data_IF_950899398518
#
_entry.id   IF_950899398518
#
_cell.length_a   1.000
_cell.length_b   1.000
_cell.length_c   1.000
_cell.angle_alpha   90.00
_cell.angle_beta   90.00
_cell.angle_gamma   90.00
#
_symmetry.space_group_name_H-M   'P 1'
#
loop_
_entity.id
_entity.type
_entity.pdbx_description
1 polymer ?
#
# COMPACT_ATOMS: atom_id res chain seq x y z
N UNK A 1 13.45 -0.48 -20.21
CA UNK A 1 13.62 -0.13 -19.25
C UNK A 1 13.22 0.42 -18.46
N UNK A 2 14.46 1.89 -18.17
CA UNK A 2 14.34 2.64 -17.69
C UNK A 2 12.81 3.59 -17.66
N UNK A 3 12.29 4.12 -19.00
CA UNK A 3 11.43 5.15 -18.91
C UNK A 3 10.18 4.16 -17.95
N UNK A 4 9.98 3.17 -17.79
CA UNK A 4 9.25 2.55 -17.23
C UNK A 4 9.12 2.27 -15.65
N UNK A 5 10.30 2.00 -15.70
CA UNK A 5 10.62 2.42 -13.97
C UNK A 5 10.74 3.41 -13.43
N UNK A 6 11.09 4.38 -13.98
CA UNK A 6 11.03 5.95 -13.77
C UNK A 6 9.12 6.15 -13.33
N UNK A 7 8.80 5.94 -14.29
CA UNK A 7 6.85 6.08 -14.64
C UNK A 7 6.15 5.33 -13.11
N UNK A 8 6.65 4.24 -12.93
CA UNK A 8 6.52 3.09 -12.32
C UNK A 8 6.64 3.88 -10.56
N UNK A 9 7.81 4.06 -10.65
CA UNK A 9 8.40 5.10 -9.10
C UNK A 9 7.55 6.22 -9.27
N UNK A 10 7.38 7.33 -9.83
CA UNK A 10 6.55 8.59 -9.77
C UNK A 10 5.34 8.30 -9.12
N UNK A 11 4.36 7.17 -9.88
CA UNK A 11 3.17 6.39 -9.07
C UNK A 11 3.30 6.44 -8.06
N UNK A 12 4.30 5.33 -7.59
CA UNK A 12 4.20 4.62 -6.49
C UNK A 12 4.58 6.03 -5.11
N UNK A 13 5.53 6.90 -5.23
CA UNK A 13 5.79 8.31 -4.71
C UNK A 13 4.18 8.60 -4.51
N UNK A 14 3.33 9.23 -5.45
CA UNK A 14 2.01 9.37 -4.91
C UNK A 14 1.30 8.66 -3.64
N UNK A 15 1.50 6.77 -3.93
CA UNK A 15 0.72 6.38 -3.31
C UNK A 15 1.30 6.29 -1.79
N UNK A 16 2.72 6.87 -1.44
CA UNK A 16 3.25 6.80 -0.32
C UNK A 16 2.90 8.30 0.06
N UNK A 17 2.69 9.46 -0.40
CA UNK A 17 2.53 9.98 -0.18
C UNK A 17 0.91 10.42 0.41
N UNK A 18 -0.09 9.65 0.04
CA UNK A 18 -1.30 9.35 0.44
C UNK A 18 -1.38 9.30 1.56
N UNK A 19 -0.31 7.83 1.89
CA UNK A 19 -0.18 6.81 2.79
C UNK A 19 0.25 8.18 4.52
N UNK A 20 1.16 8.86 4.21
CA UNK A 20 1.54 10.01 5.00
C UNK A 20 0.66 10.91 5.42
N UNK A 21 0.15 11.52 4.64
CA UNK A 21 -0.55 12.73 4.68
C UNK A 21 -2.01 12.62 5.07
N UNK A 22 -2.67 10.99 4.64
CA UNK A 22 -3.62 10.64 5.28
C UNK A 22 -3.90 10.12 6.92
N UNK A 23 -2.53 9.95 7.41
CA UNK A 23 -1.78 9.46 8.43
C UNK A 23 -1.84 10.87 9.50
N UNK A 24 -1.37 11.59 8.93
CA UNK A 24 -0.69 13.09 9.55
C UNK A 24 -1.73 14.30 9.72
N UNK A 25 -2.87 14.12 9.07
CA UNK A 25 -3.76 15.02 8.96
C UNK A 25 -5.11 14.51 10.01
N UNK A 26 -5.02 12.79 9.96
CA UNK A 26 -6.31 12.16 10.71
C UNK A 26 -5.93 12.29 12.61
N UNK A 27 -4.56 12.12 12.56
CA UNK A 27 -4.00 11.76 13.60
C UNK A 27 -2.65 13.09 14.42
N UNK A 28 -2.17 13.95 13.74
CA UNK A 28 -1.66 14.79 13.95
C UNK A 28 -1.32 16.29 13.55
N UNK A 29 -2.69 16.49 13.39
CA UNK A 29 -3.48 17.92 12.74
C UNK A 29 -2.60 18.83 11.74
N UNK A 30 -2.10 17.85 10.56
CA UNK A 30 -1.54 18.25 9.33
C UNK A 30 -2.66 18.94 8.71
N UNK A 31 -2.48 20.22 8.41
CA UNK A 31 -3.06 21.59 7.52
C UNK A 31 -3.21 21.02 6.29
N UNK A 32 -4.46 21.09 5.53
CA UNK A 32 -3.92 20.97 3.96
C UNK A 32 -3.13 21.70 3.64
N UNK A 33 -2.56 22.54 3.75
CA UNK A 33 -1.49 23.53 3.05
C UNK A 33 -0.03 23.09 3.41
N UNK A 34 0.02 22.00 4.34
CA UNK A 34 0.99 21.24 4.94
C UNK A 34 1.45 20.10 4.47
N UNK A 35 -0.11 19.50 4.08
CA UNK A 35 -0.24 18.51 3.25
C UNK A 35 0.11 18.74 1.42
N UNK A 36 -0.25 19.78 1.06
CA UNK A 36 0.26 20.15 0.20
C UNK A 36 1.61 20.69 -0.60
N UNK A 37 2.16 21.00 0.66
CA UNK A 37 3.60 21.35 0.22
C UNK A 37 4.14 19.62 0.62
N UNK A 38 3.37 18.93 1.43
CA UNK A 38 4.21 17.54 1.59
C UNK A 38 4.37 16.71 0.01
N UNK A 39 3.18 17.03 -0.54
CA UNK A 39 3.06 16.36 -2.04
C UNK A 39 4.19 17.07 -2.62
N UNK A 40 4.11 18.46 -2.85
CA UNK A 40 5.53 19.02 -3.60
C UNK A 40 6.51 18.48 -3.57
N UNK A 41 6.71 18.28 -2.48
CA UNK A 41 8.33 18.10 -1.81
C UNK A 41 8.70 16.20 -2.22
N UNK A 42 7.59 15.42 -1.79
CA UNK A 42 8.38 14.01 -2.44
C UNK A 42 7.36 13.57 -3.10
N UNK A 43 6.41 13.82 -3.92
CA UNK A 43 5.94 13.60 -5.12
C UNK A 43 6.10 14.82 -6.29
N UNK A 44 6.60 15.83 -6.60
CA UNK A 44 7.19 16.53 -7.36
C UNK A 44 5.91 17.33 -8.19
N UNK A 45 4.88 16.92 -7.67
CA UNK A 45 3.43 17.64 -7.99
C UNK A 45 3.59 19.47 -8.14
N UNK A 46 3.06 19.75 -9.12
CA UNK A 46 2.73 21.18 -9.09
C UNK A 46 1.82 21.75 -7.87
N UNK A 47 1.68 23.23 -7.91
CA UNK A 47 0.86 23.35 -6.66
C UNK A 47 -0.89 22.94 -6.42
N UNK A 48 -1.18 23.00 -7.98
CA UNK A 48 -2.91 22.38 -8.09
C UNK A 48 -3.15 21.32 -8.12
N UNK A 49 -2.42 20.15 -8.62
CA UNK A 49 -2.47 18.78 -8.59
C UNK A 49 -1.77 18.44 -7.07
N UNK A 50 -1.16 19.12 -6.46
CA UNK A 50 -0.70 18.76 -5.28
C UNK A 50 -2.21 18.93 -4.21
N UNK A 51 -2.43 20.21 -3.89
CA UNK A 51 -3.69 20.64 -3.75
C UNK A 51 -4.82 19.85 -3.42
N UNK A 52 -5.20 19.52 -4.84
CA UNK A 52 -6.28 18.37 -4.94
C UNK A 52 -6.10 17.09 -4.43
N UNK A 53 -4.76 16.38 -4.00
CA UNK A 53 -4.46 15.74 -3.44
C UNK A 53 -4.99 15.48 -1.61
N UNK A 54 -3.85 16.55 -1.73
CA UNK A 54 -4.21 17.15 0.00
C UNK A 54 -5.66 17.36 0.63
N UNK A 55 -6.25 18.23 -0.41
CA UNK A 55 -7.90 18.43 -0.05
C UNK A 55 -8.67 16.95 0.38
N UNK A 56 -8.33 16.00 -1.36
CA UNK A 56 -8.83 14.61 -1.25
C UNK A 56 -8.74 13.89 0.01
N UNK A 57 -7.61 14.42 0.96
CA UNK A 57 -7.35 13.68 2.13
C UNK A 57 -8.17 13.56 3.19
N UNK A 58 -8.49 15.14 3.47
CA UNK A 58 -9.66 15.37 4.21
C UNK A 58 -10.77 14.70 4.21
N UNK A 59 -11.30 14.31 2.88
CA UNK A 59 -12.35 12.84 3.30
C UNK A 59 -12.48 11.65 2.54
N UNK A 60 -11.35 11.37 2.20
CA UNK A 60 -11.08 10.13 1.97
C UNK A 60 -9.84 10.00 2.55
N UNK A 61 -10.01 9.32 3.93
CA UNK A 61 -8.71 8.86 4.69
C UNK A 61 -8.85 7.42 4.60
N UNK A 62 -9.47 6.86 3.88
CA UNK A 62 -9.33 5.37 2.82
C UNK A 62 -8.00 5.60 1.97
N UNK A 63 -7.99 6.44 1.01
CA UNK A 63 -6.65 6.35 -0.01
C UNK A 63 -5.37 5.81 0.71
N UNK A 64 -5.25 5.78 2.09
CA UNK A 64 -3.89 5.35 2.39
C UNK A 64 -3.77 3.78 1.48
N UNK A 65 -4.51 3.07 1.68
CA UNK A 65 -4.81 1.75 1.31
C UNK A 65 -3.94 0.86 0.14
N UNK A 66 -3.64 1.97 -0.95
CA UNK A 66 -3.39 1.41 -1.77
C UNK A 66 -1.57 1.07 -1.83
N UNK A 67 -1.08 1.73 -0.53
CA UNK A 67 0.29 1.49 0.07
C UNK A 67 0.04 0.48 1.13
N UNK A 68 -0.71 0.56 2.10
CA UNK A 68 -0.98 -0.41 2.91
C UNK A 68 -1.12 -1.94 2.44
N UNK A 69 -2.44 -1.93 1.30
CA UNK A 69 -2.68 -3.14 1.11
C UNK A 69 -1.40 -3.78 0.55
N UNK A 70 -0.31 -2.97 -0.38
CA UNK A 70 0.33 -3.40 -1.75
C UNK A 70 1.63 -4.24 -0.43
N UNK A 71 2.06 -3.17 0.89
CA UNK A 71 2.53 -3.69 1.23
C UNK A 71 2.18 -5.03 2.42
N UNK A 72 1.20 -5.49 2.39
CA UNK A 72 0.29 -6.47 3.37
C UNK A 72 0.64 -7.73 2.55
N UNK A 73 0.04 -7.43 1.54
CA UNK A 73 0.27 -8.60 0.40
C UNK A 73 1.95 -9.08 -0.14
N UNK A 74 2.57 -7.91 -0.31
CA UNK A 74 4.42 -8.13 -0.09
C UNK A 74 4.47 -9.40 1.01
N UNK A 75 3.94 -8.61 2.08
CA UNK A 75 4.71 -9.63 3.29
C UNK A 75 3.75 -11.04 3.08
N UNK A 76 2.58 -10.90 3.39
CA UNK A 76 1.80 -11.88 3.01
C UNK A 76 2.53 -13.58 2.25
N UNK A 77 2.73 -12.94 0.77
CA UNK A 77 3.73 -13.31 -0.02
C UNK A 77 5.08 -13.87 -0.04
N UNK A 78 5.92 -12.86 1.14
CA UNK A 78 7.53 -13.71 1.63
C UNK A 78 6.83 -14.65 2.62
N UNK A 79 5.91 -14.79 3.55
CA UNK A 79 5.39 -15.61 4.80
C UNK A 79 5.00 -17.42 3.41
N UNK A 80 4.06 -17.10 2.90
CA UNK A 80 3.91 -17.98 2.34
C UNK A 80 5.18 -18.54 1.22
N UNK A 81 5.82 -17.89 0.47
CA UNK A 81 7.58 -18.38 0.19
C UNK A 81 8.08 -18.93 1.33
N UNK A 82 8.29 -18.79 2.20
CA UNK A 82 9.02 -19.07 3.54
C UNK A 82 8.24 -20.56 3.85
N UNK A 83 6.65 -20.51 4.09
CA UNK A 83 6.03 -22.01 4.33
C UNK A 83 6.05 -22.81 3.31
N UNK A 84 6.37 -21.96 1.91
CA UNK A 84 6.60 -23.13 0.99
C UNK A 84 7.92 -23.92 0.32
N UNK A 85 8.52 -23.20 0.79
CA UNK A 85 9.80 -23.65 0.77
C UNK A 85 10.35 -23.67 -1.02
N UNK A 86 10.97 -24.91 -1.41
CA UNK A 86 11.13 -25.22 -2.63
C UNK A 86 9.62 -25.60 -3.24
N UNK A 87 8.76 -25.63 -3.57
CA UNK A 87 7.76 -25.50 -3.44
C UNK A 87 6.78 -24.33 -4.27
N UNK A 88 7.22 -23.43 -3.88
CA UNK A 88 7.30 -22.11 -4.37
C UNK A 88 7.19 -21.67 -5.53
N UNK A 89 6.16 -21.38 -6.20
CA UNK A 89 5.61 -20.95 -7.23
C UNK A 89 4.98 -19.28 -7.48
N UNK A 90 5.68 -18.01 -7.94
CA UNK A 90 4.55 -17.50 -7.78
C UNK A 90 3.01 -17.29 -8.62
N UNK A 91 3.08 -18.00 -9.66
CA UNK A 91 2.05 -18.38 -10.00
C UNK A 91 1.20 -18.76 -9.32
N UNK A 92 1.44 -20.30 -8.57
CA UNK A 92 0.71 -20.44 -7.27
C UNK A 92 -0.08 -19.79 -6.35
N UNK A 93 1.20 -18.65 -5.81
CA UNK A 93 0.53 -17.85 -4.88
C UNK A 93 -0.55 -16.65 -5.68
N UNK A 94 -0.51 -16.57 -6.77
CA UNK A 94 -1.12 -15.44 -7.42
C UNK A 94 -2.53 -16.17 -7.56
N UNK A 95 -2.88 -17.60 -8.13
CA UNK A 95 -4.01 -18.13 -8.36
C UNK A 95 -4.69 -18.20 -7.20
N UNK A 96 -3.55 -18.88 -5.77
CA UNK A 96 -4.31 -18.38 -4.12
C UNK A 96 -4.93 -17.94 -4.07
N UNK A 97 -4.06 -16.50 -3.82
CA UNK A 97 -4.42 -15.11 -3.54
C UNK A 97 -5.82 -14.53 -4.50
N UNK A 98 -5.87 -15.18 -5.74
CA UNK A 98 -7.25 -14.38 -6.25
C UNK A 98 -8.21 -15.10 -6.56
N UNK A 99 -8.24 -16.69 -6.18
CA UNK A 99 -9.47 -17.23 -5.81
C UNK A 99 -10.73 -17.04 -4.60
N UNK A 100 -9.85 -16.33 -3.82
CA UNK A 100 -10.68 -15.96 -2.49
C UNK A 100 -11.04 -14.35 -3.10
N UNK A 101 -11.25 -13.64 -4.09
CA UNK A 101 -12.13 -12.42 -4.21
C UNK A 101 -11.33 -11.30 -3.59
N UNK A 102 -12.14 -10.67 -2.85
CA UNK A 102 -11.07 -9.39 -1.76
C UNK A 102 -11.56 -9.67 -0.41
N UNK A 103 -11.42 -10.60 0.51
CA UNK A 103 -11.71 -10.22 1.67
C UNK A 103 -10.57 -9.42 2.27
N UNK A 104 -10.43 -9.04 3.28
CA UNK A 104 -9.57 -8.18 4.55
C UNK A 104 -7.96 -9.07 4.34
N UNK A 105 -7.21 -8.68 4.11
CA UNK A 105 -5.98 -9.61 3.93
C UNK A 105 -5.63 -10.19 5.29
N UNK A 106 -6.02 -9.97 6.42
CA UNK A 106 -5.70 -10.47 7.47
C UNK A 106 -6.19 -12.25 7.74
N UNK A 107 -7.73 -12.14 6.73
CA UNK A 107 -8.71 -13.04 6.59
C UNK A 107 -7.81 -14.41 5.66
N UNK A 108 -7.36 -13.54 4.57
CA UNK A 108 -6.54 -14.48 3.51
C UNK A 108 -5.11 -14.86 4.01
N UNK A 109 -4.63 -13.92 5.35
CA UNK A 109 -3.29 -14.85 5.84
C UNK A 109 -3.82 -15.87 6.53
N UNK A 110 -5.29 -16.16 7.21
CA UNK A 110 -5.83 -17.40 7.82
C UNK A 110 -6.01 -18.43 6.74
N UNK A 111 -6.55 -17.91 5.82
CA UNK A 111 -6.76 -18.93 4.70
C UNK A 111 -5.20 -19.35 3.95
N UNK A 112 -4.36 -18.73 3.59
CA UNK A 112 -2.98 -19.17 3.07
C UNK A 112 -1.87 -19.69 3.61
N UNK A 113 -1.93 -19.18 5.01
CA UNK A 113 -0.61 -19.70 6.01
C UNK A 113 -1.32 -20.98 7.20
N UNK A 114 -0.29 -21.91 7.24
CA UNK A 114 -0.44 -22.38 8.32
C UNK A 114 -0.22 -22.13 9.47
N UNK A 115 0.74 -21.28 9.74
CA UNK A 115 1.28 -20.85 11.22
C UNK A 115 0.33 -20.06 11.74
N UNK A 116 -0.61 -19.82 12.18
CA UNK A 116 -1.43 -19.30 13.11
C UNK A 116 -0.72 -18.10 13.57
N UNK A 117 0.54 -18.31 14.35
CA UNK A 117 1.33 -17.16 14.86
C UNK A 117 1.31 -15.82 13.88
N UNK A 118 1.63 -16.15 12.67
CA UNK A 118 1.71 -15.50 11.30
C UNK A 118 0.34 -14.81 11.01
N UNK A 119 -0.87 -15.32 11.16
CA UNK A 119 -1.97 -14.33 10.94
C UNK A 119 -1.99 -12.56 11.28
N UNK A 120 -1.72 -12.26 12.43
CA UNK A 120 -2.14 -11.03 12.86
C UNK A 120 -0.56 -10.37 12.09
N UNK A 121 0.44 -10.74 11.48
CA UNK A 121 2.51 -10.46 11.17
C UNK A 121 1.38 -9.42 9.85
N UNK A 122 0.68 -9.08 9.40
CA UNK A 122 0.41 -7.90 8.35
C UNK A 122 1.17 -7.19 7.64
N UNK A 123 2.23 -6.74 8.52
CA UNK A 123 2.76 -5.54 8.68
C UNK A 123 4.63 -6.13 8.63
#
# INVERSE_FOLDING_TARGET
>A
AAKYRMAQADEAMLRLCRLCVSIKMHTQNMTVDEGTKFFQENCYYEEKPARTEAMRGTFDPGYLNYTLGKLQILKLREDYKAQQRDEFSLQKFHNELLNHGMPPIRLLREIMLKDKNKWDEAL
#
